data_IF_310825328784
#
_entry.id   IF_310825328784
#
_cell.length_a   1.000
_cell.length_b   1.000
_cell.length_c   1.000
_cell.angle_alpha   90.00
_cell.angle_beta   90.00
_cell.angle_gamma   90.00
#
_symmetry.space_group_name_H-M   'P 1'
#
loop_
_entity.id
_entity.type
_entity.pdbx_description
1 polymer ?
#
# COMPACT_ATOMS: atom_id res chain seq x y z
N UNK A 1 -5.59 11.47 -7.34
CA UNK A 1 -4.82 11.79 -6.27
C UNK A 1 -4.84 13.31 -6.19
N UNK A 2 -5.50 13.32 -5.08
CA UNK A 2 -6.17 14.65 -4.69
C UNK A 2 -6.19 15.10 -3.20
N UNK A 3 -4.84 13.95 -2.55
CA UNK A 3 -4.96 13.61 -1.03
C UNK A 3 -4.84 15.26 -0.35
N UNK A 4 -3.52 16.34 -1.24
CA UNK A 4 -3.53 17.40 -0.93
C UNK A 4 -2.81 18.08 -2.00
N UNK A 5 -2.36 19.73 -1.93
CA UNK A 5 -2.30 20.66 -3.12
C UNK A 5 -1.50 20.45 -3.63
N UNK A 6 0.11 19.66 -3.02
CA UNK A 6 1.10 19.31 -3.50
C UNK A 6 0.80 18.14 -4.41
N UNK A 7 0.06 17.14 -3.87
CA UNK A 7 -0.37 15.84 -5.04
C UNK A 7 -1.26 16.45 -6.16
N UNK A 8 -2.06 17.28 -6.12
CA UNK A 8 -2.28 18.10 -7.49
C UNK A 8 -1.50 18.78 -8.07
N UNK A 9 -0.57 19.65 -7.45
CA UNK A 9 0.60 20.23 -8.64
C UNK A 9 1.48 19.08 -8.96
N UNK A 10 1.79 18.05 -8.23
CA UNK A 10 2.75 17.07 -8.96
C UNK A 10 1.91 16.52 -10.01
N UNK A 11 0.74 15.56 -9.88
CA UNK A 11 -0.14 15.38 -10.76
C UNK A 11 -0.16 15.92 -12.00
N UNK A 12 -0.52 17.24 -11.98
CA UNK A 12 -0.41 18.12 -12.85
C UNK A 12 0.96 18.76 -13.85
N UNK A 13 2.09 18.84 -13.25
CA UNK A 13 3.12 18.73 -13.17
C UNK A 13 4.53 17.27 -13.76
N UNK A 14 4.34 17.08 -13.03
CA UNK A 14 5.69 15.50 -12.94
C UNK A 14 4.63 14.21 -13.50
N UNK A 15 3.69 13.78 -13.04
CA UNK A 15 3.37 12.83 -13.75
C UNK A 15 2.90 12.72 -14.76
N UNK A 16 2.15 14.25 -15.06
CA UNK A 16 1.67 14.47 -16.84
C UNK A 16 3.37 14.17 -17.89
N UNK A 17 4.28 15.17 -17.23
CA UNK A 17 5.52 15.01 -17.75
C UNK A 17 6.12 13.75 -18.00
N UNK A 18 5.94 12.75 -16.95
CA UNK A 18 6.39 11.41 -16.69
C UNK A 18 5.06 10.69 -18.40
N UNK A 19 4.17 10.77 -18.18
CA UNK A 19 3.27 10.07 -19.02
C UNK A 19 3.42 11.17 -20.79
N UNK A 20 4.11 11.48 -21.01
CA UNK A 20 4.06 12.60 -22.38
C UNK A 20 5.65 11.97 -22.57
N UNK A 21 6.62 11.58 -21.96
CA UNK A 21 8.02 11.16 -21.98
C UNK A 21 7.86 8.90 -22.13
N UNK A 22 7.12 8.66 -21.65
CA UNK A 22 6.51 7.42 -22.17
C UNK A 22 4.89 6.94 -21.45
N UNK A 23 4.46 7.12 -22.74
CA UNK A 23 3.20 6.83 -22.94
C UNK A 23 2.51 5.08 -22.30
N UNK A 24 3.34 4.15 -22.00
CA UNK A 24 3.29 3.20 -21.72
C UNK A 24 3.45 2.80 -19.78
N UNK A 25 3.89 3.95 -19.57
CA UNK A 25 4.04 3.64 -18.26
C UNK A 25 2.23 3.85 -17.74
N UNK A 26 1.39 4.59 -18.07
CA UNK A 26 0.44 4.61 -17.67
C UNK A 26 -0.99 4.67 -18.81
N UNK A 27 -1.20 3.70 -19.01
CA UNK A 27 -2.55 3.61 -20.21
C UNK A 27 -3.40 4.50 -19.42
N UNK A 28 -3.89 5.36 -19.75
CA UNK A 28 -5.09 6.41 -19.41
C UNK A 28 -6.09 6.47 -20.22
N UNK A 29 -7.32 5.78 -19.79
CA UNK A 29 -8.57 5.32 -20.61
C UNK A 29 -9.52 6.16 -20.65
N UNK A 30 -9.13 7.76 -20.04
CA UNK A 30 -10.04 9.11 -20.55
C UNK A 30 -9.43 10.05 -19.65
N UNK A 31 -10.25 11.13 -20.14
CA UNK A 31 -10.39 12.49 -18.15
C UNK A 31 -11.76 12.39 -18.00
N UNK A 32 -12.25 12.26 -16.63
CA UNK A 32 -13.13 12.81 -16.21
C UNK A 32 -13.41 13.62 -14.94
N UNK A 33 -14.60 14.39 -15.09
CA UNK A 33 -14.48 15.74 -13.74
C UNK A 33 -15.26 14.92 -12.48
N UNK A 34 -14.70 14.71 -11.50
CA UNK A 34 -15.82 14.50 -10.52
C UNK A 34 -15.68 15.66 -9.70
N UNK A 35 -17.29 16.12 -9.37
CA UNK A 35 -18.17 17.39 -8.77
C UNK A 35 -17.64 17.04 -6.79
N UNK A 36 -17.06 17.99 -6.20
CA UNK A 36 -17.12 18.34 -5.05
C UNK A 36 -17.74 19.39 -4.27
N UNK A 37 -18.54 19.57 -3.60
CA UNK A 37 -18.94 21.01 -3.29
C UNK A 37 -19.11 22.42 -4.57
N UNK A 38 -19.34 21.98 -5.31
CA UNK A 38 -19.33 22.77 -6.29
C UNK A 38 -18.42 22.89 -7.68
N UNK A 39 -17.32 22.53 -6.85
CA UNK A 39 -15.86 22.58 -7.57
C UNK A 39 -15.70 21.48 -8.36
N UNK A 40 -15.44 21.85 -9.67
CA UNK A 40 -15.15 20.20 -10.58
C UNK A 40 -13.02 20.30 -10.48
N UNK A 41 -13.29 18.90 -10.34
CA UNK A 41 -11.99 18.40 -10.54
C UNK A 41 -11.54 17.06 -11.30
N UNK A 42 -10.70 18.12 -12.14
CA UNK A 42 -10.11 16.66 -13.52
C UNK A 42 -9.42 15.50 -12.46
N UNK A 43 -9.90 14.26 -13.09
CA UNK A 43 -9.28 13.08 -12.65
C UNK A 43 -8.92 12.10 -13.96
N UNK A 44 -8.33 11.42 -14.03
CA UNK A 44 -7.55 10.65 -14.81
C UNK A 44 -7.85 9.35 -14.69
N UNK A 45 -8.34 8.75 -15.62
CA UNK A 45 -9.18 7.25 -15.64
C UNK A 45 -8.23 6.93 -16.00
N UNK A 46 -6.67 5.82 -15.48
CA UNK A 46 -5.77 5.01 -15.90
C UNK A 46 -5.94 3.45 -15.52
N UNK A 47 -5.18 2.86 -16.44
CA UNK A 47 -5.23 1.69 -16.13
C UNK A 47 -3.48 1.40 -15.43
N UNK A 48 -3.82 1.02 -14.23
CA UNK A 48 -2.57 0.80 -13.43
C UNK A 48 -1.97 -0.75 -13.62
N UNK A 49 -0.79 -1.19 -13.51
CA UNK A 49 -0.02 -2.02 -13.44
C UNK A 49 0.06 -2.24 -12.37
N UNK A 50 -1.08 -3.14 -11.89
CA UNK A 50 -0.78 -3.63 -9.96
C UNK A 50 0.23 -3.94 -9.83
N UNK A 51 1.02 -5.21 -10.64
CA UNK A 51 2.01 -5.62 -10.43
C UNK A 51 3.53 -5.07 -10.50
N UNK A 52 3.87 -4.43 -11.23
CA UNK A 52 4.63 -3.13 -11.25
C UNK A 52 4.66 -2.10 -9.99
N UNK A 53 3.67 -1.66 -9.52
CA UNK A 53 2.81 -1.01 -8.37
C UNK A 53 3.40 -1.56 -7.05
N UNK A 54 2.77 -2.56 -7.20
CA UNK A 54 3.08 -3.93 -5.73
C UNK A 54 4.48 -3.79 -5.68
N UNK A 55 5.23 -4.36 -6.45
CA UNK A 55 6.67 -4.61 -6.48
C UNK A 55 7.82 -3.18 -6.16
N UNK A 56 7.14 -1.92 -7.11
CA UNK A 56 7.84 -0.75 -6.43
C UNK A 56 7.99 -0.47 -4.48
N UNK A 57 6.44 -0.56 -4.46
CA UNK A 57 6.26 -0.91 -2.51
C UNK A 57 7.04 -1.86 -2.26
N UNK A 58 7.31 -2.84 -2.07
CA UNK A 58 8.64 -3.76 -1.67
C UNK A 58 9.71 -3.35 -1.72
N UNK A 59 10.17 -2.79 -3.31
CA UNK A 59 11.41 -1.80 -3.31
C UNK A 59 11.72 -0.71 -1.96
N UNK A 60 10.71 -0.16 -2.09
CA UNK A 60 11.02 0.77 -0.81
C UNK A 60 10.65 0.10 0.24
N UNK A 61 9.97 -0.71 0.69
CA UNK A 61 9.82 -1.11 1.74
C UNK A 61 11.75 -1.80 2.33
N UNK A 62 11.64 -2.42 1.35
CA UNK A 62 13.39 -3.30 1.63
C UNK A 62 14.11 -2.36 1.39
N UNK A 63 14.72 -1.03 0.90
CA UNK A 63 15.20 0.11 0.95
C UNK A 63 15.62 0.62 2.40
N UNK A 64 14.38 1.06 2.85
CA UNK A 64 13.77 1.46 3.93
C UNK A 64 14.39 0.56 5.32
N UNK A 65 14.60 -0.34 5.29
CA UNK A 65 15.12 -2.06 6.42
C UNK A 65 16.37 -1.75 6.03
N UNK A 66 17.02 -1.84 4.97
CA UNK A 66 18.56 -1.70 4.75
C UNK A 66 19.02 -0.10 5.33
N UNK A 67 18.38 0.74 5.07
CA UNK A 67 18.46 2.04 5.68
C UNK A 67 18.90 2.47 6.99
N UNK A 68 17.46 1.98 8.07
CA UNK A 68 17.48 1.88 9.24
C UNK A 68 18.24 0.84 9.93
N UNK A 69 18.38 -0.73 9.57
CA UNK A 69 18.61 -1.61 10.45
C UNK A 69 20.27 -1.98 9.72
N UNK A 70 20.92 -1.59 8.38
CA UNK A 70 22.33 -2.09 8.06
C UNK A 70 21.48 -3.49 7.43
N UNK A 71 20.10 -4.17 7.35
CA UNK A 71 20.30 -5.50 7.23
C UNK A 71 19.56 -5.63 5.70
N UNK A 72 20.16 -6.58 5.08
CA UNK A 72 19.17 -6.81 3.42
C UNK A 72 18.15 -7.93 3.86
N UNK A 73 17.51 -7.11 3.73
CA UNK A 73 16.16 -8.09 3.99
C UNK A 73 15.36 -8.98 2.50
N UNK A 74 16.23 -10.46 2.57
CA UNK A 74 15.31 -11.04 1.64
C UNK A 74 14.08 -12.37 1.92
N UNK A 75 13.53 -11.62 3.15
CA UNK A 75 12.15 -12.80 2.98
C UNK A 75 10.68 -12.03 2.43
N UNK A 76 9.77 -12.67 2.34
CA UNK A 76 8.53 -12.29 1.76
C UNK A 76 8.09 -10.93 1.96
N UNK A 77 7.42 -10.18 1.11
CA UNK A 77 6.37 -9.08 0.79
C UNK A 77 5.10 -9.58 1.25
N UNK A 78 4.44 -8.66 1.49
CA UNK A 78 3.20 -8.98 1.38
C UNK A 78 2.45 -7.11 1.07
N UNK A 79 1.60 -6.58 0.43
CA UNK A 79 1.44 -5.08 -0.10
C UNK A 79 0.14 -5.38 0.32
N UNK A 80 -0.26 -4.83 0.94
CA UNK A 80 -1.85 -4.15 2.18
C UNK A 80 -2.03 -2.41 1.36
N UNK A 81 -3.02 -2.43 0.39
CA UNK A 81 -3.71 -0.90 0.44
C UNK A 81 -5.16 -0.70 -0.54
N UNK A 82 -5.76 -0.16 0.20
CA UNK A 82 -7.49 0.67 -0.49
C UNK A 82 -7.25 1.03 -1.50
N UNK A 83 -6.24 1.63 -2.51
CA UNK A 83 -5.69 1.98 -3.59
C UNK A 83 -5.93 0.32 -4.17
N UNK A 84 -5.86 -1.02 -4.07
CA UNK A 84 -6.14 -2.02 -4.93
C UNK A 84 -7.17 -2.17 -5.25
N UNK A 85 -7.79 -1.55 -5.86
CA UNK A 85 -9.34 -1.65 -5.57
C UNK A 85 -9.79 -2.24 -7.18
N UNK A 86 -10.52 -3.49 -7.44
CA UNK A 86 -10.75 -4.77 -8.18
C UNK A 86 -12.12 -4.45 -8.49
N UNK A 87 -13.12 -4.21 -9.43
CA UNK A 87 -14.43 -4.65 -9.58
C UNK A 87 -14.62 -6.03 -10.06
N UNK A 88 -13.88 -6.92 -10.68
CA UNK A 88 -14.07 -8.03 -11.03
C UNK A 88 -13.69 -8.93 -9.86
N UNK A 89 -12.98 -8.91 -8.61
CA UNK A 89 -12.42 -9.65 -7.54
C UNK A 89 -12.97 -8.71 -6.39
N UNK A 90 -13.92 -8.78 -6.08
CA UNK A 90 -14.89 -8.61 -4.99
C UNK A 90 -13.96 -9.01 -3.77
N UNK A 91 -13.81 -10.08 -3.91
CA UNK A 91 -13.14 -10.99 -2.47
C UNK A 91 -11.52 -10.49 -2.08
N UNK A 92 -11.18 -10.26 -3.59
CA UNK A 92 -9.76 -9.59 -2.90
C UNK A 92 -9.86 -7.74 -2.58
N UNK A 93 -10.76 -7.17 -3.52
CA UNK A 93 -10.81 -5.39 -2.53
C UNK A 93 -11.47 -5.96 -1.38
N UNK A 94 -12.16 -6.62 -1.02
CA UNK A 94 -12.71 -6.65 1.24
C UNK A 94 -11.49 -7.25 1.64
N UNK A 95 -10.99 -8.13 1.08
CA UNK A 95 -9.55 -8.30 1.90
C UNK A 95 -9.01 -7.44 2.29
N UNK A 96 -8.89 -6.20 0.77
CA UNK A 96 -7.59 -5.27 1.37
C UNK A 96 -8.55 -4.63 1.98
N UNK A 97 -9.22 -4.25 1.88
CA UNK A 97 -10.10 -2.93 2.63
C UNK A 97 -10.15 -3.41 4.18
N UNK A 98 -10.56 -4.62 4.40
CA UNK A 98 -10.80 -4.74 6.12
C UNK A 98 -9.07 -5.08 6.50
N UNK A 99 -8.31 -5.73 5.60
CA UNK A 99 -6.96 -5.72 5.98
C UNK A 99 -6.54 -4.24 6.47
N UNK A 100 -6.42 -3.19 5.76
CA UNK A 100 -5.83 -1.65 5.58
C UNK A 100 -6.88 -1.32 7.41
N UNK A 101 -7.96 -1.74 7.25
CA UNK A 101 -8.60 -0.72 8.78
C UNK A 101 -8.10 -1.44 10.11
N UNK A 102 -7.70 -2.94 10.01
CA UNK A 102 -7.40 -3.81 11.32
C UNK A 102 -5.74 -3.43 11.48
N UNK A 103 -5.12 -2.94 10.43
CA UNK A 103 -3.38 -2.85 10.37
C UNK A 103 -3.70 -1.25 10.71
N UNK A 104 -4.64 -0.40 10.31
CA UNK A 104 -5.14 1.20 10.57
C UNK A 104 -5.21 1.79 12.14
N UNK A 105 -6.07 0.34 13.05
CA UNK A 105 -6.05 0.22 13.66
C UNK A 105 -5.15 -0.36 14.89
N UNK A 106 -4.26 -1.34 14.60
CA UNK A 106 -3.44 -1.42 15.33
C UNK A 106 -2.08 -0.43 15.12
N UNK A 107 -1.55 0.23 14.04
CA UNK A 107 -0.57 1.46 14.02
C UNK A 107 -0.83 1.99 14.86
N UNK A 108 -1.80 2.26 15.35
CA UNK A 108 -2.27 3.85 16.78
C UNK A 108 -1.46 3.41 18.14
N UNK A 109 -0.61 1.89 18.02
CA UNK A 109 -0.59 1.01 18.85
C UNK A 109 1.42 0.51 18.98
N UNK A 110 1.78 1.00 17.81
CA UNK A 110 2.83 0.38 17.39
C UNK A 110 3.91 0.71 18.35
N UNK A 111 3.39 2.10 18.87
CA UNK A 111 4.61 2.85 19.43
C UNK A 111 6.12 3.31 19.49
N UNK A 112 6.04 2.87 17.83
CA UNK A 112 7.10 3.15 17.39
C UNK A 112 7.48 4.63 16.44
N UNK A 113 8.22 5.59 16.17
CA UNK A 113 8.02 6.96 15.44
C UNK A 113 7.76 6.84 14.06
N UNK A 114 7.23 7.73 13.74
CA UNK A 114 7.20 7.88 12.35
C UNK A 114 7.99 8.86 11.75
N UNK A 115 9.05 8.35 10.53
CA UNK A 115 10.13 8.64 10.20
C UNK A 115 9.64 9.18 8.71
N UNK A 116 10.74 10.36 7.98
CA UNK A 116 10.66 11.02 6.76
C UNK A 116 11.28 12.55 6.61
N UNK A 117 11.99 12.83 5.95
CA UNK A 117 12.39 14.14 5.69
C UNK A 117 11.45 15.36 5.15
N UNK A 118 10.40 14.85 4.68
CA UNK A 118 9.29 15.55 3.96
C UNK A 118 7.65 15.02 4.00
N UNK A 119 7.79 15.26 5.42
CA UNK A 119 6.38 14.63 6.09
C UNK A 119 5.20 15.04 4.85
N UNK A 120 4.90 15.88 4.18
CA UNK A 120 3.85 16.38 3.03
C UNK A 120 3.98 15.48 2.25
N UNK A 121 4.88 14.63 1.69
CA UNK A 121 5.10 14.14 0.52
C UNK A 121 5.34 12.48 1.42
N UNK A 122 6.10 12.20 1.82
CA UNK A 122 6.57 10.79 2.27
C UNK A 122 6.64 10.52 3.33
N UNK A 123 6.00 9.60 4.82
CA UNK A 123 6.17 9.01 5.71
C UNK A 123 6.58 7.38 5.83
N UNK A 124 7.42 7.05 6.78
CA UNK A 124 7.51 5.72 7.01
C UNK A 124 7.59 5.37 8.46
N UNK A 125 7.03 4.28 8.90
CA UNK A 125 6.77 3.97 10.34
C UNK A 125 6.63 2.57 10.19
N UNK A 126 7.36 1.46 11.32
CA UNK A 126 7.35 -0.02 11.61
C UNK A 126 6.53 0.08 12.22
N UNK A 127 6.29 -1.56 12.51
CA UNK A 127 5.84 -1.98 13.61
C UNK A 127 6.55 -3.00 14.39
N UNK A 128 6.29 -3.15 15.63
CA UNK A 128 7.29 -4.02 16.33
C UNK A 128 6.99 -5.71 15.62
N UNK A 129 8.02 -6.02 15.87
CA UNK A 129 8.31 -7.98 15.39
C UNK A 129 7.22 -8.53 15.95
N UNK A 130 6.15 -8.79 15.75
CA UNK A 130 5.31 -10.04 15.98
C UNK A 130 6.26 -11.59 16.20
N UNK A 131 4.63 -12.32 17.23
CA UNK A 131 5.76 -13.75 18.01
C UNK A 131 5.56 -14.86 16.42
N UNK A 132 5.40 -14.32 15.40
CA UNK A 132 5.24 -14.98 13.80
C UNK A 132 6.62 -14.59 13.13
N UNK A 133 7.33 -14.11 13.63
CA UNK A 133 8.54 -13.20 12.95
C UNK A 133 7.88 -12.53 11.66
N UNK A 134 6.89 -11.77 11.46
CA UNK A 134 6.39 -10.92 10.56
C UNK A 134 6.70 -9.50 11.47
N UNK A 135 7.06 -8.15 10.38
CA UNK A 135 6.75 -6.96 10.77
C UNK A 135 6.01 -6.38 9.73
N UNK A 136 5.14 -5.40 10.16
CA UNK A 136 4.72 -4.58 9.26
C UNK A 136 5.15 -3.03 9.09
N UNK A 137 5.76 -2.13 7.53
CA UNK A 137 5.91 -0.89 7.42
C UNK A 137 5.05 -0.37 6.71
N UNK A 138 4.53 0.88 7.17
CA UNK A 138 3.44 2.04 6.70
C UNK A 138 4.06 2.89 5.90
N UNK A 139 4.05 2.75 4.60
CA UNK A 139 4.55 3.90 3.66
C UNK A 139 3.19 4.68 3.50
N UNK A 140 3.55 6.48 4.07
CA UNK A 140 1.98 7.70 3.86
C UNK A 140 2.77 8.64 2.50
N UNK A 141 1.94 8.50 1.62
CA UNK A 141 2.24 9.41 0.60
C UNK A 141 1.36 10.42 0.82
N UNK A 142 1.76 11.40 0.38
CA UNK A 142 1.06 13.05 0.82
C UNK A 142 -0.02 12.88 1.71
N UNK A 143 0.05 12.76 2.80
CA UNK A 143 -0.31 12.35 4.06
C UNK A 143 -1.28 11.72 4.10
N UNK A 144 -2.12 11.24 3.45
CA UNK A 144 -3.32 10.73 3.17
C UNK A 144 -3.44 8.97 2.82
N UNK A 145 -2.54 8.61 1.83
CA UNK A 145 -2.61 7.88 1.29
C UNK A 145 -1.57 6.57 1.54
N UNK A 146 -1.81 6.20 2.56
CA UNK A 146 -1.21 4.73 3.19
C UNK A 146 -0.82 3.28 2.86
N UNK A 147 0.17 2.73 2.28
CA UNK A 147 -0.01 1.31 1.80
C UNK A 147 1.12 0.86 2.82
N UNK A 148 0.73 -0.63 3.32
CA UNK A 148 1.08 -1.32 4.30
C UNK A 148 2.53 -2.08 3.88
N UNK A 149 3.18 -2.47 4.13
CA UNK A 149 4.04 -3.84 3.57
C UNK A 149 4.12 -4.44 4.38
N UNK A 150 3.78 -5.46 4.83
CA UNK A 150 3.81 -6.83 5.37
C UNK A 150 5.41 -7.61 5.40
N UNK A 151 6.32 -7.66 6.09
CA UNK A 151 7.69 -8.39 6.02
C UNK A 151 7.33 -9.73 6.89
N UNK A 152 8.14 -10.76 6.17
CA UNK A 152 7.80 -12.11 7.14
C UNK A 152 9.13 -12.82 6.72
N UNK A 153 10.16 -12.74 8.28
CA UNK A 153 11.37 -12.98 7.90
C UNK A 153 11.40 -15.14 8.07
N UNK A 154 10.49 -15.45 8.30
CA UNK A 154 10.16 -16.34 8.40
C UNK A 154 10.52 -16.99 6.63
N UNK A 155 11.30 -18.10 6.65
CA UNK A 155 11.69 -19.52 5.40
C UNK A 155 10.47 -19.68 4.92
N UNK A 156 10.63 -20.43 3.63
CA UNK A 156 9.45 -20.68 2.88
C UNK A 156 8.86 -22.17 3.48
N UNK A 157 9.54 -22.68 4.35
CA UNK A 157 8.94 -24.24 4.79
C UNK A 157 8.14 -23.91 5.55
N UNK A 158 8.61 -22.55 6.86
CA UNK A 158 8.43 -22.50 7.95
C UNK A 158 6.42 -21.62 7.94
N UNK A 159 6.67 -20.32 6.58
CA UNK A 159 5.91 -19.73 6.21
C UNK A 159 4.41 -21.07 5.55
N UNK A 160 4.68 -21.85 4.74
CA UNK A 160 3.95 -22.98 4.78
C UNK A 160 3.05 -23.47 5.51
N UNK A 161 3.53 -23.97 6.51
CA UNK A 161 3.35 -24.66 7.79
C UNK A 161 2.52 -23.77 8.63
N UNK A 162 2.78 -22.30 9.11
CA UNK A 162 2.00 -21.50 9.53
C UNK A 162 0.85 -21.17 8.89
N UNK A 163 0.64 -21.07 7.41
CA UNK A 163 -0.54 -20.48 6.77
C UNK A 163 -1.09 -21.79 6.64
N UNK A 164 -0.88 -22.57 6.93
CA UNK A 164 -1.62 -23.99 6.97
C UNK A 164 -2.38 -24.29 8.31
N UNK A 165 -1.55 -23.83 9.26
CA UNK A 165 -2.31 -24.01 10.77
C UNK A 165 -3.27 -22.80 11.30
N UNK A 166 -2.93 -21.61 10.45
CA UNK A 166 -3.84 -20.80 10.42
C UNK A 166 -5.35 -20.25 9.49
N UNK A 167 -4.99 -21.40 8.26
CA UNK A 167 -6.12 -21.35 6.92
C UNK A 167 -7.30 -21.69 7.80
N UNK A 168 -7.78 -22.35 8.94
CA UNK A 168 -8.94 -22.13 9.83
C UNK A 168 -9.23 -20.62 9.51
N UNK A 169 -9.21 -20.04 10.72
CA UNK A 169 -9.05 -18.66 11.15
C UNK A 169 -9.03 -17.55 9.97
N UNK A 170 -7.88 -17.48 8.83
CA UNK A 170 -8.13 -17.08 7.51
C UNK A 170 -9.46 -17.38 6.77
N UNK A 171 -10.06 -18.81 6.79
CA UNK A 171 -11.56 -18.92 6.29
C UNK A 171 -12.25 -18.14 6.77
N UNK A 172 -12.38 -18.41 8.10
CA UNK A 172 -13.17 -17.88 8.86
C UNK A 172 -13.62 -16.20 9.09
N UNK A 173 -12.19 -15.66 8.64
CA UNK A 173 -11.92 -14.08 8.24
C UNK A 173 -12.58 -13.76 7.42
N UNK A 174 -12.57 -14.62 6.49
CA UNK A 174 -13.18 -14.34 4.92
C UNK A 174 -14.39 -14.71 4.34
N UNK A 175 -15.10 -15.73 5.75
CA UNK A 175 -16.66 -15.92 5.83
C UNK A 175 -17.37 -15.02 6.26
N UNK A 176 -16.93 -14.36 7.35
CA UNK A 176 -16.93 -13.11 8.43
C UNK A 176 -17.53 -12.12 7.04
N UNK A 177 -17.27 -12.52 6.26
CA UNK A 177 -17.23 -11.39 4.85
C UNK A 177 -18.80 -11.53 4.00
N UNK A 178 -19.46 -11.86 4.93
CA UNK A 178 -21.06 -11.45 4.66
C UNK A 178 -21.40 -10.35 4.85
N UNK A 179 -21.78 -9.13 3.72
CA UNK A 179 -22.45 -8.22 4.05
C UNK A 179 -23.69 -8.36 4.09
#
# INVERSE_FOLDING_TARGET
>A
MGNNSLAYIHTHTKIKRAIKRNPKLIQTQGEDEIRISGMRFPVLLAHIDTFRLIRSFESIARALVFHEFSFRYQGRCQVISDIFFSPKDFKSTIFQVKSTQIIGEERKRWGTETQGDNPKIFTYQFSNLDTFGTFTVALTFYEKTVIYVIMSLLDDTTYRKVKKQLKPQIDKFLNDITI
#
